data_IF_873474028790
#
_entry.id   IF_873474028790
#
_cell.length_a   1.000
_cell.length_b   1.000
_cell.length_c   1.000
_cell.angle_alpha   90.00
_cell.angle_beta   90.00
_cell.angle_gamma   90.00
#
_symmetry.space_group_name_H-M   'P 1'
#
loop_
_entity.id
_entity.type
_entity.pdbx_description
1 polymer ?
#
# COMPACT_ATOMS: atom_id res chain seq x y z
N UNK A 1 -8.69 -31.01 17.01
CA UNK A 1 -9.11 -29.65 15.80
C UNK A 1 -7.80 -28.76 16.27
N UNK A 2 -7.60 -28.50 15.12
CA UNK A 2 -6.92 -27.51 15.34
C UNK A 2 -7.39 -25.59 14.68
N UNK A 3 -7.82 -25.01 15.59
CA UNK A 3 -8.31 -23.99 15.33
C UNK A 3 -7.05 -23.24 14.92
N UNK A 4 -7.26 -22.91 12.96
CA UNK A 4 -6.58 -22.31 12.01
C UNK A 4 -7.24 -20.92 12.12
N UNK A 5 -6.36 -20.56 13.02
CA UNK A 5 -5.91 -18.97 13.18
C UNK A 5 -5.81 -17.86 12.35
N UNK A 6 -6.68 -17.46 11.76
CA UNK A 6 -7.14 -16.26 10.17
C UNK A 6 -5.39 -15.84 10.63
N UNK A 7 -4.77 -15.43 8.96
CA UNK A 7 -3.68 -15.19 8.33
C UNK A 7 -3.40 -13.63 8.58
N UNK A 8 -4.64 -12.89 8.52
CA UNK A 8 -4.83 -11.63 8.15
C UNK A 8 -5.18 -10.90 9.77
N UNK A 9 -4.78 -10.02 9.98
CA UNK A 9 -4.96 -9.44 11.95
C UNK A 9 -5.95 -8.18 11.42
N UNK A 10 -6.75 -7.90 11.42
CA UNK A 10 -7.25 -6.19 11.59
C UNK A 10 -7.03 -5.70 12.54
N UNK A 11 -6.99 -4.15 12.76
CA UNK A 11 -6.80 -3.66 14.24
C UNK A 11 -7.05 -2.38 14.31
N UNK A 12 -7.93 -1.43 14.71
CA UNK A 12 -7.95 -0.06 14.74
C UNK A 12 -6.47 1.05 15.29
N UNK A 13 -6.59 2.27 14.81
CA UNK A 13 -5.35 2.83 14.88
C UNK A 13 -5.64 4.01 15.70
N UNK A 14 -5.42 4.05 17.11
CA UNK A 14 -5.82 5.95 17.40
C UNK A 14 -4.77 6.59 17.36
N UNK A 15 -3.53 5.90 16.89
CA UNK A 15 -2.21 6.49 16.66
C UNK A 15 -2.35 6.76 14.61
N UNK A 16 -3.08 6.27 14.24
CA UNK A 16 -3.03 6.40 12.53
C UNK A 16 -3.99 7.64 12.38
N UNK A 17 -5.27 7.37 13.07
CA UNK A 17 -6.56 7.96 12.79
C UNK A 17 -6.39 9.39 13.69
N UNK A 18 -5.35 9.57 14.46
CA UNK A 18 -5.15 10.97 15.45
C UNK A 18 -3.83 11.91 14.24
N UNK A 19 -3.61 11.09 13.32
CA UNK A 19 -2.46 11.67 12.32
C UNK A 19 -3.27 11.77 11.30
N UNK A 20 -4.16 10.86 10.97
CA UNK A 20 -5.09 11.44 9.67
C UNK A 20 -5.92 12.91 9.60
N UNK A 21 -6.42 12.26 11.39
CA UNK A 21 -7.57 13.83 11.04
C UNK A 21 -6.59 15.21 11.70
N UNK A 22 -5.35 15.17 11.88
CA UNK A 22 -4.92 16.62 11.47
C UNK A 22 -4.00 16.57 9.98
N UNK A 23 -4.58 15.86 9.18
CA UNK A 23 -4.25 16.35 8.01
C UNK A 23 -5.62 16.89 7.73
N UNK A 24 -6.95 16.47 7.69
CA UNK A 24 -8.18 17.14 7.75
C UNK A 24 -8.27 18.28 8.27
N UNK A 25 -7.38 18.64 8.96
CA UNK A 25 -7.55 19.75 9.85
C UNK A 25 -6.95 21.00 8.88
N UNK A 26 -6.06 20.84 8.10
CA UNK A 26 -5.13 20.85 6.99
C UNK A 26 -5.44 21.34 5.85
N UNK A 27 -6.52 20.68 5.31
CA UNK A 27 -7.20 20.93 4.10
C UNK A 27 -8.40 21.03 3.81
N UNK A 28 -8.41 22.38 2.75
CA UNK A 28 -10.15 23.06 2.50
C UNK A 28 -11.04 22.22 2.37
N UNK A 29 -12.46 22.38 3.48
CA UNK A 29 -13.28 21.80 3.53
C UNK A 29 -14.11 21.23 2.46
N UNK A 30 -14.05 19.46 2.69
CA UNK A 30 -15.08 18.79 1.90
C UNK A 30 -15.75 16.99 2.32
N UNK A 31 -15.98 17.05 3.45
CA UNK A 31 -15.73 15.70 4.70
C UNK A 31 -17.07 15.77 5.00
N UNK A 32 -17.45 14.39 5.73
CA UNK A 32 -18.82 14.43 6.29
C UNK A 32 -18.67 14.55 7.27
N UNK A 33 -18.04 15.12 8.39
CA UNK A 33 -17.80 15.57 9.79
C UNK A 33 -17.29 16.87 9.69
N UNK A 34 -17.97 17.94 8.96
CA UNK A 34 -17.61 19.27 9.25
C UNK A 34 -17.96 19.24 10.57
N UNK A 35 -18.69 19.24 11.69
CA UNK A 35 -18.88 20.16 12.59
C UNK A 35 -17.67 20.01 13.84
N UNK A 36 -17.60 18.28 13.96
CA UNK A 36 -16.27 18.09 14.95
C UNK A 36 -14.81 18.53 14.50
N UNK A 37 -15.00 18.37 12.74
CA UNK A 37 -13.76 19.48 12.56
C UNK A 37 -13.60 20.60 12.73
N UNK A 38 -14.80 21.13 12.59
CA UNK A 38 -14.82 22.92 13.35
C UNK A 38 -14.21 22.90 14.46
N UNK A 39 -15.13 21.95 15.40
CA UNK A 39 -14.60 22.31 16.71
C UNK A 39 -13.37 22.02 17.18
N UNK A 40 -12.88 21.06 16.59
CA UNK A 40 -10.84 20.92 16.79
C UNK A 40 -10.18 21.86 16.02
N UNK A 41 -11.14 22.59 14.73
CA UNK A 41 -10.68 23.58 14.24
C UNK A 41 -10.15 24.95 15.08
N UNK A 42 -11.62 25.28 15.88
CA UNK A 42 -11.66 26.52 16.46
C UNK A 42 -11.05 26.48 17.57
N UNK A 43 -10.78 25.11 18.57
CA UNK A 43 -10.36 25.13 20.05
C UNK A 43 -8.59 24.79 19.63
N UNK A 44 -8.12 24.52 18.43
CA UNK A 44 -6.69 24.71 18.00
C UNK A 44 -6.29 26.19 17.22
N UNK A 45 -7.60 26.83 17.19
CA UNK A 45 -7.33 28.32 16.35
C UNK A 45 -6.08 28.67 16.87
N UNK A 46 -5.65 30.01 16.66
CA UNK A 46 -5.08 30.81 16.18
C UNK A 46 -3.30 30.94 17.01
N UNK A 47 -3.56 30.38 18.13
CA UNK A 47 -2.56 29.68 19.19
C UNK A 47 -1.40 29.24 17.95
N UNK A 48 -2.16 28.30 17.39
CA UNK A 48 -1.19 26.82 16.39
C UNK A 48 -1.02 27.38 15.43
N UNK A 49 -1.56 28.22 14.38
CA UNK A 49 -1.69 28.69 12.92
C UNK A 49 0.19 28.68 13.17
N UNK A 50 0.58 29.57 13.41
CA UNK A 50 2.18 29.80 13.45
C UNK A 50 2.86 28.29 13.72
N UNK A 51 2.22 27.13 14.33
CA UNK A 51 3.03 25.71 14.15
C UNK A 51 2.48 25.21 13.30
N UNK A 52 1.28 25.54 12.85
CA UNK A 52 0.64 24.73 11.09
C UNK A 52 1.72 25.17 9.93
N UNK A 53 1.48 26.93 10.14
CA UNK A 53 2.84 27.59 9.08
C UNK A 53 4.02 26.92 9.09
N UNK A 54 4.41 26.82 10.31
CA UNK A 54 6.23 25.51 10.58
C UNK A 54 6.41 24.34 9.82
N UNK A 55 4.93 24.04 10.18
CA UNK A 55 4.92 22.01 10.03
C UNK A 55 4.83 22.55 8.45
N UNK A 56 3.82 23.14 7.96
CA UNK A 56 3.50 23.24 6.21
C UNK A 56 4.95 23.99 5.57
N UNK A 57 5.64 24.54 6.08
CA UNK A 57 7.37 24.66 5.48
C UNK A 57 8.30 23.43 5.69
N UNK A 58 8.04 23.02 6.32
CA UNK A 58 9.15 21.71 6.94
C UNK A 58 8.57 20.89 6.16
N UNK A 59 7.51 20.28 5.60
CA UNK A 59 6.81 19.48 4.68
C UNK A 59 7.41 19.46 3.85
N UNK A 60 7.55 17.81 3.15
CA UNK A 60 7.78 17.84 1.35
C UNK A 60 6.93 18.04 0.75
N UNK A 61 7.12 18.51 -0.21
CA UNK A 61 6.27 19.45 -1.20
C UNK A 61 5.15 18.00 -2.10
N UNK A 62 3.96 18.76 -1.31
CA UNK A 62 3.26 17.73 -1.95
C UNK A 62 2.38 16.78 -1.29
N UNK A 63 3.40 16.59 0.04
CA UNK A 63 3.24 15.10 0.91
C UNK A 63 2.58 16.12 2.14
N UNK A 64 1.83 15.26 2.92
CA UNK A 64 0.62 15.44 4.41
C UNK A 64 1.31 15.12 5.54
N UNK A 65 0.90 15.19 6.30
CA UNK A 65 1.59 14.46 7.77
C UNK A 65 1.81 13.53 7.74
N UNK A 66 0.68 12.83 7.46
CA UNK A 66 0.45 11.41 7.90
C UNK A 66 1.44 10.19 6.94
N UNK A 67 1.32 11.18 5.23
CA UNK A 67 2.32 10.42 4.63
C UNK A 67 3.54 10.49 5.04
N UNK A 68 4.29 11.25 5.90
CA UNK A 68 5.85 11.69 6.13
C UNK A 68 5.72 11.19 7.66
N UNK A 69 4.91 11.10 8.67
CA UNK A 69 5.33 10.79 9.33
C UNK A 69 4.44 9.03 9.86
N UNK A 70 3.79 8.43 9.48
CA UNK A 70 3.38 7.03 9.54
C UNK A 70 4.87 6.10 9.27
N UNK A 71 5.07 6.17 8.21
CA UNK A 71 6.56 5.45 7.63
C UNK A 71 7.57 5.62 9.23
N UNK A 72 7.73 6.83 9.59
CA UNK A 72 8.70 6.88 11.03
C UNK A 72 8.06 5.51 12.08
N UNK A 73 6.59 6.21 12.59
CA UNK A 73 5.80 5.47 13.48
C UNK A 73 5.88 4.08 13.30
N UNK A 74 5.25 3.43 12.02
CA UNK A 74 4.95 2.31 11.88
C UNK A 74 6.45 1.48 11.66
N UNK A 75 7.32 1.77 11.90
CA UNK A 75 8.75 1.16 11.74
C UNK A 75 9.02 0.98 13.57
N UNK A 76 8.34 1.30 14.37
CA UNK A 76 8.58 0.62 15.50
C UNK A 76 7.33 0.02 15.56
N UNK A 77 7.20 -1.82 16.12
CA UNK A 77 6.67 -2.09 15.94
C UNK A 77 5.23 -2.51 17.72
N UNK A 78 5.85 -1.52 18.53
CA UNK A 78 4.64 -1.11 19.45
C UNK A 78 4.21 -0.20 19.31
N UNK A 79 3.97 0.89 18.40
CA UNK A 79 3.62 2.32 17.89
C UNK A 79 1.80 2.56 18.28
N UNK A 80 1.35 1.40 18.31
CA UNK A 80 -0.07 1.44 18.73
C UNK A 80 -0.50 0.95 19.68
N UNK A 81 0.39 0.47 20.86
CA UNK A 81 0.38 0.35 22.33
C UNK A 81 0.16 1.21 23.08
N UNK A 82 1.52 2.53 22.20
CA UNK A 82 2.49 3.56 23.12
C UNK A 82 1.74 4.81 23.20
N UNK A 83 1.47 5.54 24.25
CA UNK A 83 0.87 7.17 23.61
C UNK A 83 1.65 7.99 22.63
N UNK A 84 0.76 8.06 21.68
CA UNK A 84 1.29 8.97 20.57
C UNK A 84 1.75 10.47 21.30
N UNK A 85 1.53 10.83 22.21
CA UNK A 85 2.17 12.03 22.68
C UNK A 85 3.66 11.55 23.38
N UNK A 86 3.96 10.28 23.62
CA UNK A 86 5.05 9.48 24.54
C UNK A 86 6.09 9.26 23.11
N UNK A 87 5.95 8.46 22.13
CA UNK A 87 6.40 8.06 20.61
C UNK A 87 6.89 9.56 20.04
N UNK A 88 6.30 11.18 20.04
CA UNK A 88 6.65 12.13 19.52
C UNK A 88 7.82 12.69 20.64
N UNK A 89 8.28 12.28 21.79
CA UNK A 89 8.97 12.82 22.27
C UNK A 89 10.08 12.88 21.81
N UNK A 90 10.63 12.03 21.47
CA UNK A 90 12.14 11.04 20.78
C UNK A 90 12.21 11.34 19.41
N UNK A 91 12.28 12.14 18.50
CA UNK A 91 12.15 12.32 17.41
C UNK A 91 13.30 11.81 16.79
N UNK A 92 14.24 11.54 17.37
CA UNK A 92 16.00 10.62 16.89
C UNK A 92 15.20 9.79 16.89
N UNK A 93 14.61 8.86 17.93
CA UNK A 93 14.77 7.28 17.84
C UNK A 93 13.71 6.99 16.94
N UNK A 94 12.72 7.39 16.62
CA UNK A 94 11.97 7.35 15.20
C UNK A 94 12.82 7.50 13.90
N UNK A 95 13.26 8.02 13.65
CA UNK A 95 14.58 8.27 12.67
C UNK A 95 15.47 7.38 12.24
N UNK A 96 15.34 7.22 13.62
CA UNK A 96 17.18 6.00 13.71
C UNK A 96 16.52 4.68 13.29
N UNK A 97 15.31 4.19 14.20
CA UNK A 97 14.75 3.28 13.96
C UNK A 97 14.01 2.71 12.64
N UNK A 98 13.58 3.90 11.71
CA UNK A 98 13.07 4.06 10.23
C UNK A 98 14.55 3.57 9.61
N UNK A 99 15.40 4.68 9.31
CA UNK A 99 16.73 4.32 9.19
C UNK A 99 17.34 2.98 9.40
N UNK A 100 16.76 1.81 10.36
CA UNK A 100 16.83 1.02 10.14
C UNK A 100 16.34 -0.26 9.48
N UNK A 101 15.21 0.16 8.91
CA UNK A 101 14.25 -0.59 8.16
C UNK A 101 15.37 -0.56 6.36
N UNK A 102 14.68 -1.96 5.55
CA UNK A 102 14.70 -2.35 4.45
C UNK A 102 13.85 -1.03 3.37
N UNK A 103 13.07 -0.04 4.36
CA UNK A 103 12.15 0.65 3.70
C UNK A 103 12.90 2.28 3.22
N UNK A 104 14.04 2.47 4.13
CA UNK A 104 14.92 3.65 4.07
C UNK A 104 15.82 3.43 2.85
N UNK A 105 16.22 2.25 2.57
CA UNK A 105 17.08 1.83 1.08
C UNK A 105 16.42 2.02 0.34
N UNK A 106 14.97 1.94 0.02
CA UNK A 106 13.83 2.11 -1.34
C UNK A 106 13.36 3.76 -0.98
N UNK A 107 13.40 4.68 0.00
CA UNK A 107 13.01 6.01 0.61
C UNK A 107 13.56 6.92 -0.96
N UNK A 108 12.69 7.98 -1.08
CA UNK A 108 12.97 8.60 -2.09
C UNK A 108 14.00 9.56 -1.90
N UNK A 109 14.82 10.70 -2.81
CA UNK A 109 16.13 11.08 -2.41
C UNK A 109 15.84 12.54 -1.49
N UNK A 110 14.00 12.69 -1.49
CA UNK A 110 13.52 13.82 -1.03
C UNK A 110 13.44 13.31 0.66
N UNK A 111 12.50 12.20 0.58
CA UNK A 111 12.45 11.89 1.80
C UNK A 111 13.57 11.72 2.96
N UNK A 112 14.66 10.82 1.86
CA UNK A 112 16.21 11.08 2.85
C UNK A 112 16.49 12.55 3.52
N UNK A 113 16.23 13.10 2.28
CA UNK A 113 16.53 14.70 2.90
C UNK A 113 16.41 15.06 4.04
N UNK A 114 14.59 15.06 4.05
CA UNK A 114 14.23 15.21 5.06
C UNK A 114 14.50 14.98 6.30
N UNK A 115 14.47 13.76 6.25
CA UNK A 115 15.33 12.82 7.56
C UNK A 115 16.06 13.27 8.42
N UNK A 116 16.88 14.40 7.37
CA UNK A 116 18.24 14.79 8.08
C UNK A 116 18.03 16.19 8.29
N UNK A 117 17.45 16.73 8.07
CA UNK A 117 17.05 18.50 8.11
C UNK A 117 15.76 18.45 8.50
N UNK A 118 14.74 18.39 8.29
CA UNK A 118 13.85 19.23 9.14
C UNK A 118 12.84 17.94 9.81
N UNK A 119 13.40 16.84 9.35
CA UNK A 119 12.35 15.77 10.15
C UNK A 119 12.37 16.13 11.94
N UNK A 120 13.18 16.19 12.63
CA UNK A 120 12.91 16.86 14.26
C UNK A 120 12.14 17.50 14.85
N UNK A 121 12.59 18.83 14.05
CA UNK A 121 11.85 19.93 14.27
C UNK A 121 9.90 19.76 13.81
N UNK A 122 9.69 18.95 12.59
CA UNK A 122 8.69 18.70 12.44
C UNK A 122 8.11 17.84 13.24
N UNK A 123 8.32 16.84 13.95
CA UNK A 123 7.89 15.84 14.91
C UNK A 123 7.67 16.47 16.16
N UNK A 124 9.17 17.48 16.49
CA UNK A 124 8.37 17.98 17.53
C UNK A 124 7.21 18.72 17.69
N UNK A 125 6.87 19.57 16.33
CA UNK A 125 5.89 20.20 16.66
C UNK A 125 4.49 19.72 16.20
N UNK A 126 4.51 18.44 15.20
CA UNK A 126 3.36 18.04 15.48
C UNK A 126 3.08 16.88 16.97
N UNK A 127 3.54 16.90 18.18
CA UNK A 127 3.97 16.56 19.05
C UNK A 127 3.00 17.69 20.10
N UNK A 128 3.21 18.80 19.58
CA UNK A 128 2.80 19.60 20.36
C UNK A 128 1.16 19.79 20.24
N UNK A 129 0.88 19.74 18.49
CA UNK A 129 -0.37 19.77 18.20
C UNK A 129 -1.19 18.72 19.12
N UNK A 130 -0.83 16.94 18.71
CA UNK A 130 -1.00 15.86 19.28
C UNK A 130 -1.34 16.27 20.62
N UNK A 131 -0.57 16.85 21.88
CA UNK A 131 -0.82 16.85 23.18
C UNK A 131 -2.13 17.80 23.42
N UNK A 132 -2.24 18.94 22.70
CA UNK A 132 -3.45 19.75 22.53
C UNK A 132 -4.69 18.94 22.02
N UNK A 133 -4.62 18.03 21.02
CA UNK A 133 -5.69 17.40 20.81
C UNK A 133 -6.35 16.43 21.93
N UNK A 134 -5.13 15.79 22.50
CA UNK A 134 -5.33 14.66 23.82
C UNK A 134 -5.88 15.67 24.99
N UNK A 135 -5.82 16.90 25.55
CA UNK A 135 -6.37 17.81 26.49
C UNK A 135 -7.85 18.26 25.87
N UNK A 136 -8.14 18.33 23.99
CA UNK A 136 -9.31 18.54 23.85
C UNK A 136 -10.04 17.15 23.96
N UNK A 137 -9.68 16.16 24.65
CA UNK A 137 -10.31 14.98 24.74
C UNK A 137 -10.34 14.53 23.62
N UNK A 138 -9.48 14.61 22.53
CA UNK A 138 -9.91 14.18 21.05
C UNK A 138 -10.11 12.35 21.16
N UNK A 139 -9.26 11.59 22.13
CA UNK A 139 -9.30 9.97 22.71
C UNK A 139 -10.66 9.78 22.72
N UNK A 140 -11.54 10.33 23.45
CA UNK A 140 -13.13 10.56 24.08
C UNK A 140 -13.71 9.99 22.92
N UNK A 141 -13.48 11.41 21.82
CA UNK A 141 -14.44 11.38 20.44
C UNK A 141 -13.92 9.90 19.71
N UNK A 142 -12.86 9.83 19.20
CA UNK A 142 -12.31 8.49 18.94
C UNK A 142 -13.07 7.38 19.21
N UNK A 143 -12.74 7.14 20.42
CA UNK A 143 -13.69 5.85 20.84
C UNK A 143 -14.76 6.02 21.04
N UNK A 144 -15.71 7.29 20.89
CA UNK A 144 -17.24 7.18 20.97
C UNK A 144 -17.72 7.10 19.27
N UNK A 145 -17.05 7.84 18.59
CA UNK A 145 -17.63 7.67 17.17
C UNK A 145 -16.79 7.07 16.15
N UNK A 146 -15.51 7.06 16.42
CA UNK A 146 -14.83 6.45 15.28
C UNK A 146 -14.34 5.10 15.74
N UNK A 147 -14.26 4.90 16.71
CA UNK A 147 -13.72 2.97 16.76
C UNK A 147 -15.09 2.59 16.70
N UNK A 148 -16.58 2.97 16.69
CA UNK A 148 -18.08 1.82 16.23
C UNK A 148 -17.73 2.26 15.29
N UNK A 149 -17.43 2.99 14.15
CA UNK A 149 -17.40 2.60 12.63
C UNK A 149 -16.50 1.87 11.99
N UNK A 150 -15.13 2.04 12.65
CA UNK A 150 -14.11 0.85 12.11
C UNK A 150 -14.20 -0.14 13.21
N UNK A 151 -14.99 -0.64 14.63
CA UNK A 151 -15.25 -2.13 14.41
C UNK A 151 -16.54 -2.59 13.81
N UNK A 152 -17.07 -1.78 12.97
CA UNK A 152 -18.50 -2.14 12.40
C UNK A 152 -17.75 -2.97 11.41
N UNK A 153 -16.80 -2.14 10.19
CA UNK A 153 -16.26 -2.11 9.03
C UNK A 153 -15.21 -3.57 9.23
N UNK A 154 -14.48 -3.55 10.19
CA UNK A 154 -13.62 -4.58 10.70
C UNK A 154 -14.50 -6.12 10.88
N UNK A 155 -15.73 -5.75 11.41
CA UNK A 155 -16.55 -7.30 11.09
C UNK A 155 -17.08 -8.06 9.66
N UNK A 156 -17.07 -6.62 9.13
CA UNK A 156 -17.16 -7.09 7.71
C UNK A 156 -16.10 -7.51 6.96
N UNK A 157 -14.73 -7.10 7.44
CA UNK A 157 -13.75 -7.59 6.72
C UNK A 157 -13.47 -9.04 7.03
N UNK A 158 -14.05 -9.82 8.53
CA UNK A 158 -13.44 -10.74 9.06
C UNK A 158 -14.71 -11.78 8.59
N UNK A 159 -15.89 -11.25 8.21
CA UNK A 159 -16.69 -11.84 7.73
C UNK A 159 -16.53 -12.55 5.82
N UNK A 160 -16.16 -11.62 5.31
CA UNK A 160 -16.01 -11.54 3.52
C UNK A 160 -14.73 -11.81 3.94
N UNK A 161 -13.73 -11.23 3.96
CA UNK A 161 -12.04 -11.94 3.88
C UNK A 161 -11.85 -13.25 4.42
N UNK A 162 -12.46 -13.57 5.96
CA UNK A 162 -11.77 -14.59 6.82
C UNK A 162 -12.35 -16.00 6.26
N UNK A 163 -13.02 -16.30 5.11
CA UNK A 163 -13.82 -17.31 4.73
C UNK A 163 -12.97 -17.58 3.49
N UNK A 164 -11.78 -16.93 3.19
CA UNK A 164 -11.11 -16.59 2.04
C UNK A 164 -9.70 -17.43 2.37
N UNK A 165 -10.06 -18.36 2.58
CA UNK A 165 -8.59 -19.40 2.86
C UNK A 165 -7.95 -19.08 1.61
N UNK A 166 -6.69 -18.10 1.72
CA UNK A 166 -5.26 -18.22 1.17
C UNK A 166 -5.16 -19.77 0.97
N UNK A 167 -4.86 -20.09 -0.14
CA UNK A 167 -4.42 -21.87 -0.14
C UNK A 167 -3.66 -22.08 0.68
N UNK A 168 -3.77 -22.95 1.50
CA UNK A 168 -2.77 -23.16 2.56
C UNK A 168 -1.24 -23.46 1.95
N UNK A 169 -1.12 -23.96 0.40
CA UNK A 169 0.21 -23.68 -0.30
C UNK A 169 0.72 -22.19 -0.15
N UNK A 170 0.54 -21.08 -0.13
CA UNK A 170 1.12 -19.79 -0.19
C UNK A 170 1.77 -19.23 1.41
N UNK A 171 2.12 -20.45 2.27
CA UNK A 171 2.67 -19.39 3.44
C UNK A 171 2.10 -18.89 4.55
N UNK A 172 1.74 -18.41 5.17
CA UNK A 172 1.24 -17.57 6.20
C UNK A 172 1.80 -16.50 6.72
N UNK A 173 2.41 -15.54 5.75
CA UNK A 173 2.68 -14.00 6.45
C UNK A 173 1.99 -13.62 7.09
N UNK A 174 1.43 -13.71 8.45
CA UNK A 174 0.93 -12.96 9.53
C UNK A 174 0.88 -11.22 9.17
N UNK A 175 -0.41 -10.59 8.34
CA UNK A 175 -0.55 -9.28 7.24
C UNK A 175 -1.12 -8.52 8.64
N UNK A 176 -0.58 -8.05 9.40
CA UNK A 176 -1.36 -6.92 10.10
C UNK A 176 -2.05 -5.49 8.82
N UNK A 177 -3.28 -5.25 9.07
CA UNK A 177 -3.81 -4.38 8.71
C UNK A 177 -4.72 -3.43 9.38
N UNK A 178 -4.34 -2.15 9.57
CA UNK A 178 -5.13 -1.44 10.66
C UNK A 178 -6.25 -0.38 9.54
N UNK A 179 -7.06 -0.55 10.38
CA UNK A 179 -8.13 0.09 9.75
C UNK A 179 -8.77 1.56 10.07
N UNK A 180 -8.56 2.45 9.77
CA UNK A 180 -8.93 3.82 9.93
C UNK A 180 -10.18 4.91 9.91
N UNK A 181 -10.30 5.56 10.64
CA UNK A 181 -11.65 6.40 10.60
C UNK A 181 -11.75 7.26 10.10
N UNK A 182 -10.46 8.00 9.61
CA UNK A 182 -10.20 9.85 9.38
C UNK A 182 -9.49 9.14 7.81
N UNK A 183 -9.55 8.25 7.12
CA UNK A 183 -8.71 8.39 5.99
C UNK A 183 -10.06 8.59 4.68
N UNK A 184 -9.47 9.39 3.77
CA UNK A 184 -10.08 9.32 2.28
C UNK A 184 -10.79 8.63 1.88
N UNK A 185 -12.02 8.02 1.78
CA UNK A 185 -12.87 7.11 1.20
C UNK A 185 -12.21 5.94 0.00
N UNK A 186 -12.19 4.98 0.13
CA UNK A 186 -11.30 3.90 -0.25
C UNK A 186 -9.98 3.83 -0.56
N UNK A 187 -9.46 4.82 0.92
CA UNK A 187 -7.88 4.54 0.95
C UNK A 187 -7.37 3.09 1.32
N UNK A 188 -6.38 2.88 0.38
CA UNK A 188 -5.71 1.81 1.03
C UNK A 188 -4.31 2.10 0.69
N UNK A 189 -3.19 2.14 1.86
CA UNK A 189 -1.74 2.14 1.44
C UNK A 189 -1.09 1.57 2.16
N UNK A 190 0.84 1.14 1.43
CA UNK A 190 1.32 0.37 1.85
C UNK A 190 1.90 0.97 2.49
N UNK A 191 2.63 0.89 4.01
CA UNK A 191 3.78 1.15 4.65
C UNK A 191 4.77 0.25 5.13
N UNK A 192 5.88 0.06 4.80
CA UNK A 192 6.65 -0.95 4.84
C UNK A 192 6.31 -2.64 4.44
N UNK A 193 5.69 -3.26 5.36
CA UNK A 193 4.62 -4.58 5.28
C UNK A 193 3.59 -4.51 5.79
N UNK A 194 2.90 -3.13 6.07
CA UNK A 194 1.58 -3.13 7.14
C UNK A 194 0.63 -2.49 5.98
N UNK A 195 -0.72 -2.89 5.61
CA UNK A 195 -1.71 -2.76 4.96
C UNK A 195 -2.68 -1.31 5.89
N UNK A 196 -2.99 -0.24 5.67
CA UNK A 196 -3.72 0.67 6.22
C UNK A 196 -4.70 1.42 5.28
N UNK A 197 -5.93 0.92 5.89
CA UNK A 197 -7.07 1.32 4.69
C UNK A 197 -7.81 1.91 5.91
N UNK A 198 -8.78 3.03 4.64
CA UNK A 198 -10.03 3.37 5.17
C UNK A 198 -11.34 2.79 5.87
N UNK A 199 -12.06 3.29 6.61
CA UNK A 199 -13.14 2.26 7.17
C UNK A 199 -14.13 2.19 6.06
N UNK A 200 -14.15 3.16 5.22
CA UNK A 200 -14.83 2.91 4.00
C UNK A 200 -14.68 2.04 2.66
N UNK A 201 -13.34 1.16 2.86
CA UNK A 201 -12.77 1.06 1.64
C UNK A 201 -13.38 -0.23 1.48
N UNK A 202 -14.29 -0.47 0.18
CA UNK A 202 -14.78 -1.91 0.05
C UNK A 202 -14.17 -3.70 0.19
N UNK A 203 -14.04 -4.53 0.46
CA UNK A 203 -13.50 -5.79 0.82
C UNK A 203 -12.90 -6.17 -0.26
N UNK A 204 -13.40 -5.67 -1.78
CA UNK A 204 -12.74 -6.34 -2.96
C UNK A 204 -11.59 -5.40 -3.42
N UNK A 205 -11.46 -4.21 -3.28
CA UNK A 205 -10.75 -3.06 -3.13
C UNK A 205 -9.12 -3.46 -2.38
N UNK A 206 -9.51 -3.95 -0.36
CA UNK A 206 -8.64 -4.33 0.31
C UNK A 206 -8.24 -5.78 0.01
N UNK A 207 -8.66 -6.09 -0.41
CA UNK A 207 -8.30 -7.79 -0.73
C UNK A 207 -7.52 -7.69 -2.42
N UNK A 208 -7.79 -6.86 -3.19
CA UNK A 208 -7.08 -6.68 -4.32
C UNK A 208 -5.73 -5.91 -3.86
N UNK A 209 -5.75 -5.04 -3.49
CA UNK A 209 -4.16 -4.51 -2.50
C UNK A 209 -3.76 -5.42 -1.39
N UNK A 210 -4.33 -6.77 -1.25
CA UNK A 210 -3.14 -7.18 -0.65
C UNK A 210 -3.01 -8.39 -1.36
N UNK A 211 -3.50 -9.22 -1.73
CA UNK A 211 -2.62 -9.98 -2.99
C UNK A 211 -1.46 -9.38 -3.33
N UNK A 212 -1.62 -8.05 -4.02
CA UNK A 212 -0.51 -6.95 -4.72
C UNK A 212 0.46 -6.93 -3.52
N UNK A 213 0.50 -7.16 -2.39
CA UNK A 213 1.59 -6.62 -1.48
C UNK A 213 2.28 -7.89 -0.99
N UNK A 214 1.41 -9.34 -0.72
CA UNK A 214 1.38 -10.59 -0.87
C UNK A 214 2.36 -10.84 -1.52
N UNK A 215 2.56 -10.31 -2.91
CA UNK A 215 3.36 -10.93 -4.06
C UNK A 215 4.25 -10.24 -4.02
N UNK A 216 4.53 -9.14 -3.89
CA UNK A 216 5.68 -8.21 -3.57
C UNK A 216 6.65 -8.71 -2.82
N UNK A 217 6.49 -9.55 -1.89
CA UNK A 217 6.71 -9.80 -0.44
C UNK A 217 7.59 -10.80 -0.88
N UNK A 218 6.74 -12.21 -1.37
CA UNK A 218 6.73 -13.94 -1.63
C UNK A 218 7.41 -14.04 -2.73
N UNK A 219 7.00 -13.33 -3.39
CA UNK A 219 7.55 -13.58 -5.24
C UNK A 219 8.65 -13.34 -5.44
N UNK A 220 9.77 -13.48 -5.07
CA UNK A 220 10.98 -12.83 -5.37
C UNK A 220 11.76 -14.16 -6.66
N UNK A 221 11.77 -13.15 -7.63
CA UNK A 221 12.12 -13.94 -8.93
C UNK A 221 13.79 -14.27 -8.86
N UNK A 222 14.65 -15.01 -9.34
CA UNK A 222 15.88 -15.29 -9.28
C UNK A 222 16.17 -15.06 -11.01
N UNK A 223 17.24 -14.12 -11.02
CA UNK A 223 17.34 -13.60 -11.88
C UNK A 223 18.10 -14.32 -12.58
N UNK A 224 18.19 -15.12 -14.07
CA UNK A 224 18.58 -16.38 -14.43
C UNK A 224 20.09 -15.76 -15.26
N UNK A 225 21.50 -16.23 -15.10
CA UNK A 225 22.05 -15.77 -15.87
C UNK A 225 22.21 -15.17 -17.51
N UNK A 226 22.05 -14.18 -17.66
CA UNK A 226 22.54 -14.03 -19.11
C UNK A 226 21.09 -13.75 -19.82
N UNK A 227 19.90 -13.70 -18.80
CA UNK A 227 18.55 -13.62 -19.09
C UNK A 227 18.18 -12.21 -19.71
N UNK A 228 19.03 -11.37 -18.58
CA UNK A 228 18.49 -10.11 -18.94
C UNK A 228 19.29 -9.50 -20.49
N UNK A 229 20.47 -10.27 -20.80
CA UNK A 229 21.40 -10.08 -21.96
C UNK A 229 20.64 -10.33 -22.80
N UNK A 230 19.91 -11.59 -22.85
CA UNK A 230 19.07 -12.02 -24.13
C UNK A 230 17.59 -11.32 -24.19
N UNK A 231 16.67 -10.85 -23.26
CA UNK A 231 15.92 -9.85 -23.40
C UNK A 231 15.92 -8.54 -24.36
N UNK A 232 17.23 -7.86 -23.49
CA UNK A 232 17.99 -6.68 -24.76
C UNK A 232 17.85 -6.70 -26.22
N UNK A 233 18.18 -8.07 -26.27
CA UNK A 233 18.17 -8.08 -27.61
C UNK A 233 16.93 -7.91 -28.53
N UNK A 234 15.35 -7.84 -27.64
CA UNK A 234 14.35 -7.66 -28.33
C UNK A 234 13.93 -6.49 -28.57
N UNK A 235 13.79 -5.88 -29.86
CA UNK A 235 13.80 -4.28 -29.52
C UNK A 235 12.41 -3.86 -29.09
N UNK A 236 10.73 -4.80 -29.13
CA UNK A 236 10.09 -4.38 -28.71
C UNK A 236 10.03 -4.55 -27.59
N UNK A 237 10.24 -5.26 -26.62
CA UNK A 237 10.23 -5.59 -25.35
C UNK A 237 11.05 -4.24 -24.74
N UNK A 238 12.35 -4.07 -25.67
CA UNK A 238 13.26 -2.79 -24.70
C UNK A 238 12.19 -1.36 -25.24
N UNK A 239 11.89 -1.15 -26.37
CA UNK A 239 10.31 -0.21 -26.46
C UNK A 239 9.70 -0.15 -25.15
N UNK A 240 8.94 -1.02 -25.00
CA UNK A 240 7.83 -1.15 -23.79
C UNK A 240 9.08 -0.65 -22.15
N UNK A 241 9.78 -0.77 -21.93
CA UNK A 241 10.63 -0.78 -21.04
C UNK A 241 10.88 0.99 -21.55
N UNK A 242 11.49 0.97 -22.51
CA UNK A 242 11.70 2.81 -22.45
C UNK A 242 11.17 3.92 -22.08
N UNK A 243 9.55 3.42 -22.37
CA UNK A 243 8.35 3.81 -22.24
C UNK A 243 7.73 3.91 -20.75
N UNK A 244 8.60 3.28 -19.82
CA UNK A 244 8.01 3.75 -18.22
C UNK A 244 9.66 3.24 -17.37
N UNK A 245 10.51 3.45 -17.85
CA UNK A 245 11.97 3.65 -17.31
C UNK A 245 12.26 4.28 -16.10
N UNK A 246 11.38 5.38 -16.39
CA UNK A 246 11.02 6.51 -15.04
C UNK A 246 10.54 5.44 -13.94
N UNK A 247 9.83 4.74 -13.88
CA UNK A 247 9.78 4.07 -12.61
C UNK A 247 10.10 2.85 -12.45
N UNK A 248 10.73 1.82 -13.26
CA UNK A 248 11.39 0.80 -13.18
C UNK A 248 12.56 0.67 -13.29
N UNK A 249 13.81 0.31 -12.03
CA UNK A 249 15.37 0.71 -12.52
C UNK A 249 15.92 -0.16 -13.12
N UNK A 250 15.52 -1.27 -13.61
CA UNK A 250 16.25 -2.43 -14.74
C UNK A 250 14.71 -2.93 -15.45
N UNK A 251 15.20 -3.55 -16.96
CA UNK A 251 14.23 -4.26 -17.41
C UNK A 251 13.86 -5.38 -16.89
N UNK A 252 14.60 -6.34 -15.98
CA UNK A 252 13.99 -7.45 -15.46
C UNK A 252 13.03 -6.70 -13.98
N UNK A 253 12.99 -5.30 -13.40
CA UNK A 253 12.64 -4.90 -12.53
C UNK A 253 10.84 -4.53 -12.87
N UNK A 254 10.93 -4.18 -14.32
CA UNK A 254 9.90 -4.14 -15.30
C UNK A 254 9.32 -5.44 -15.34
N UNK A 255 9.86 -6.78 -15.90
CA UNK A 255 9.30 -7.58 -16.14
C UNK A 255 8.08 -8.47 -14.87
N UNK A 256 9.56 -8.44 -13.90
CA UNK A 256 9.02 -8.93 -12.25
C UNK A 256 8.00 -7.69 -12.51
N UNK A 257 7.61 -7.16 -12.58
CA UNK A 257 6.05 -5.93 -12.17
C UNK A 257 5.24 -6.24 -13.11
N UNK A 258 5.54 -6.87 -14.10
CA UNK A 258 4.05 -7.76 -15.66
C UNK A 258 3.74 -9.05 -14.99
N UNK A 259 4.49 -10.05 -14.39
CA UNK A 259 4.49 -10.80 -13.59
C UNK A 259 3.57 -10.88 -12.95
N UNK A 260 4.16 -9.94 -11.67
CA UNK A 260 3.37 -10.13 -10.81
C UNK A 260 1.92 -9.54 -10.51
N UNK A 261 1.83 -8.21 -11.69
CA UNK A 261 0.48 -7.63 -12.06
C UNK A 261 -0.47 -8.96 -12.62
N UNK A 262 0.00 -9.92 -13.70
CA UNK A 262 -0.57 -11.16 -14.23
C UNK A 262 -1.11 -11.88 -13.16
N UNK A 263 -0.27 -12.69 -12.06
CA UNK A 263 -0.54 -13.25 -11.28
C UNK A 263 -1.73 -12.37 -10.11
N UNK A 264 -1.74 -10.81 -9.98
CA UNK A 264 -3.13 -10.42 -9.03
C UNK A 264 -3.95 -10.63 -9.71
N UNK A 265 -4.31 -10.70 -11.18
CA UNK A 265 -5.02 -10.03 -11.60
C UNK A 265 -5.85 -11.34 -11.97
N UNK A 266 -5.22 -12.80 -11.94
CA UNK A 266 -5.80 -13.85 -11.94
C UNK A 266 -5.67 -15.21 -10.79
N UNK A 267 -5.61 -14.48 -9.48
CA UNK A 267 -6.04 -14.58 -8.61
C UNK A 267 -7.34 -14.01 -8.23
N UNK A 268 -6.96 -12.08 -8.64
CA UNK A 268 -8.46 -11.48 -8.29
C UNK A 268 -9.49 -12.07 -9.33
N UNK A 269 -9.50 -12.77 -10.06
CA UNK A 269 -10.41 -13.45 -11.04
C UNK A 269 -11.09 -14.79 -10.14
N UNK A 270 -9.80 -15.50 -9.88
CA UNK A 270 -10.23 -17.18 -9.07
C UNK A 270 -11.08 -16.49 -8.05
N UNK A 271 -10.99 -15.59 -7.30
CA UNK A 271 -11.88 -14.44 -6.38
C UNK A 271 -12.99 -13.55 -6.75
N UNK A 272 -13.21 -13.55 -7.78
CA UNK A 272 -14.23 -12.87 -8.30
C UNK A 272 -14.39 -11.25 -7.92
N UNK A 273 -12.90 -11.11 -7.64
CA UNK A 273 -12.87 -9.23 -7.45
C UNK A 273 -12.60 -8.70 -8.70
N UNK A 274 -12.26 -9.41 -10.01
CA UNK A 274 -12.01 -8.79 -11.39
C UNK A 274 -12.63 -9.75 -12.29
N UNK A 275 -13.88 -9.02 -12.75
CA UNK A 275 -15.10 -9.68 -13.82
C UNK A 275 -14.29 -10.10 -14.47
N UNK A 276 -13.40 -8.83 -15.60
CA UNK A 276 -13.03 -8.60 -16.77
C UNK A 276 -11.50 -8.13 -16.61
N UNK A 277 -10.70 -9.08 -16.49
CA UNK A 277 -9.36 -9.92 -16.51
C UNK A 277 -8.82 -8.88 -18.03
N UNK A 278 -9.40 -9.51 -18.86
CA UNK A 278 -8.38 -8.85 -20.17
C UNK A 278 -8.55 -7.46 -20.34
N UNK A 279 -10.08 -6.72 -20.01
CA UNK A 279 -10.04 -5.60 -20.13
C UNK A 279 -9.30 -4.39 -19.23
N UNK A 280 -9.10 -5.12 -17.73
CA UNK A 280 -8.21 -4.28 -17.06
C UNK A 280 -7.21 -4.69 -17.22
N UNK A 281 -6.18 -5.58 -17.65
CA UNK A 281 -5.44 -5.97 -18.37
C UNK A 281 -4.67 -4.85 -19.64
N UNK A 282 -5.64 -4.34 -19.93
CA UNK A 282 -5.74 -3.44 -21.44
C UNK A 282 -5.71 -2.67 -20.94
N UNK A 283 -6.04 -1.86 -19.67
CA UNK A 283 -6.54 -0.55 -19.36
C UNK A 283 -5.26 -0.28 -18.43
N UNK A 284 -4.63 -1.11 -17.74
CA UNK A 284 -3.72 -0.67 -16.96
C UNK A 284 -2.34 -0.29 -17.81
N UNK A 285 -1.88 1.27 -17.07
CA UNK A 285 -1.11 2.27 -17.64
C UNK A 285 -1.05 2.42 -18.99
N UNK A 286 -1.79 2.82 -19.68
CA UNK A 286 -1.77 3.40 -21.28
C UNK A 286 -0.85 2.43 -22.17
N UNK A 287 -0.97 0.97 -21.49
CA UNK A 287 -0.41 -0.29 -22.60
C UNK A 287 0.75 -0.53 -22.44
N UNK A 288 1.75 -0.10 -21.27
CA UNK A 288 2.49 -0.41 -20.86
C UNK A 288 3.11 -1.56 -20.25
N UNK A 289 2.09 -2.30 -19.87
CA UNK A 289 2.19 -3.93 -19.25
C UNK A 289 1.88 -4.78 -19.97
N UNK A 290 1.86 -4.94 -21.55
CA UNK A 290 1.47 -5.53 -22.43
C UNK A 290 1.91 -6.76 -22.21
N UNK A 291 2.88 -7.12 -21.38
CA UNK A 291 3.64 -8.39 -21.15
C UNK A 291 2.65 -9.12 -20.36
N UNK A 292 2.05 -8.32 -19.09
CA UNK A 292 1.03 -9.38 -18.45
C UNK A 292 0.11 -9.84 -18.90
N UNK A 293 0.18 -9.74 -20.27
CA UNK A 293 -1.29 -10.45 -20.20
C UNK A 293 -0.92 -11.71 -21.22
N UNK A 294 0.64 -11.72 -21.62
CA UNK A 294 0.97 -13.12 -21.98
C UNK A 294 1.00 -14.20 -21.15
N UNK A 295 1.44 -13.23 -19.78
CA UNK A 295 1.98 -14.23 -18.60
C UNK A 295 0.81 -14.75 -17.69
N UNK A 296 -0.55 -13.80 -18.43
CA UNK A 296 -2.01 -14.18 -17.89
C UNK A 296 -2.51 -15.15 -18.76
N UNK A 297 -2.57 -15.34 -19.63
CA UNK A 297 -2.53 -15.96 -20.70
C UNK A 297 -2.16 -17.83 -20.42
N UNK A 298 -0.86 -17.20 -20.37
CA UNK A 298 -0.11 -18.40 -19.63
C UNK A 298 -0.62 -19.16 -18.62
N UNK A 299 -0.88 -18.31 -17.58
CA UNK A 299 -1.79 -19.15 -15.99
C UNK A 299 -3.00 -19.77 -16.37
N UNK A 300 -3.77 -18.62 -16.97
CA UNK A 300 -5.55 -19.37 -17.91
C UNK A 300 -5.15 -21.02 -18.39
N UNK A 301 -4.01 -20.92 -19.02
CA UNK A 301 -3.87 -22.12 -19.86
C UNK A 301 -3.33 -23.45 -18.63
N UNK A 302 -2.54 -22.78 -18.21
CA UNK A 302 -1.61 -24.21 -16.99
C UNK A 302 -2.36 -24.19 -15.70
N UNK A 303 -2.99 -23.37 -15.33
CA UNK A 303 -3.80 -23.38 -14.16
C UNK A 303 -3.01 -24.39 -13.02
N UNK A 304 -1.41 -23.47 -12.92
CA UNK A 304 -0.23 -23.80 -12.18
C UNK A 304 -0.76 -24.20 -10.29
N UNK A 305 -2.11 -24.35 -9.45
CA UNK A 305 -2.27 -24.40 -8.32
C UNK A 305 -2.02 -25.35 -7.53
N UNK A 306 -0.69 -26.17 -8.17
CA UNK A 306 0.55 -27.57 -6.65
C UNK A 306 1.36 -26.31 -6.89
N UNK A 307 2.07 -25.27 -7.45
CA UNK A 307 3.24 -24.81 -7.17
C UNK A 307 2.99 -24.13 -6.01
N UNK A 308 4.24 -23.17 -5.30
CA UNK A 308 3.69 -22.01 -4.35
C UNK A 308 4.51 -20.71 -5.34
N UNK A 309 4.35 -19.75 -5.15
CA UNK A 309 4.27 -17.98 -5.83
C UNK A 309 6.01 -17.53 -6.21
N UNK A 310 6.53 -17.99 -5.88
CA UNK A 310 8.13 -18.31 -6.32
C UNK A 310 7.69 -19.22 -7.28
N UNK A 311 7.94 -20.32 -7.36
CA UNK A 311 7.51 -21.40 -8.56
C UNK A 311 6.73 -20.93 -9.77
N UNK A 312 5.72 -20.40 -9.48
CA UNK A 312 5.20 -20.18 -10.25
C UNK A 312 5.57 -18.81 -11.19
N UNK A 313 6.31 -17.75 -10.52
CA UNK A 313 6.81 -16.33 -10.97
C UNK A 313 8.06 -16.57 -11.84
N UNK A 314 8.55 -18.03 -11.59
CA UNK A 314 9.76 -18.82 -12.20
C UNK A 314 9.50 -19.79 -13.32
N UNK A 315 8.51 -20.27 -13.25
CA UNK A 315 7.96 -21.44 -14.44
C UNK A 315 7.42 -20.16 -15.38
N UNK A 316 6.64 -19.04 -15.37
CA UNK A 316 6.06 -18.21 -16.08
C UNK A 316 7.10 -17.63 -17.24
N UNK A 317 8.22 -17.09 -16.24
CA UNK A 317 9.70 -16.85 -16.27
C UNK A 317 9.92 -17.26 -17.62
N UNK A 318 10.11 -18.38 -17.58
CA UNK A 318 11.17 -19.71 -18.26
C UNK A 318 10.09 -20.15 -19.63
N UNK A 319 8.77 -20.41 -19.37
CA UNK A 319 7.41 -20.40 -20.10
C UNK A 319 7.24 -19.24 -21.56
N UNK A 320 6.97 -17.98 -20.74
CA UNK A 320 6.54 -17.43 -21.63
C UNK A 320 7.96 -16.68 -22.29
N UNK A 321 8.16 -17.08 -23.87
CA UNK A 321 9.42 -16.56 -24.44
C UNK A 321 9.40 -15.19 -24.72
N UNK A 322 9.60 -14.45 -23.80
CA UNK A 322 9.60 -12.64 -24.13
C UNK A 322 10.88 -12.53 -24.97
N UNK A 323 11.57 -13.31 -25.59
CA UNK A 323 12.88 -13.48 -26.42
C UNK A 323 11.81 -13.03 -28.14
N UNK A 324 10.78 -13.80 -28.33
CA UNK A 324 10.73 -13.66 -29.65
C UNK A 324 9.07 -12.88 -29.50
N UNK A 325 8.95 -12.38 -28.08
CA UNK A 325 7.19 -10.98 -28.48
C UNK A 325 7.24 -10.51 -29.60
N UNK A 326 6.89 -10.74 -30.47
CA UNK A 326 6.11 -9.65 -31.54
C UNK A 326 4.36 -9.12 -31.12
N UNK A 327 4.72 -7.86 -31.31
CA UNK A 327 2.91 -7.01 -31.03
C UNK A 327 1.66 -7.99 -31.75
N UNK A 328 1.39 -8.81 -31.80
CA UNK A 328 0.59 -9.40 -32.91
C UNK A 328 -0.10 -8.33 -33.04
N UNK A 329 -0.43 -7.37 -34.07
CA UNK A 329 -1.13 -6.40 -34.52
C UNK A 329 -2.64 -7.04 -34.32
N UNK A 330 -3.53 -6.13 -33.23
CA UNK A 330 -4.96 -6.68 -33.15
C UNK A 330 -5.42 -7.79 -33.89
N UNK A 331 -5.60 -8.98 -33.39
CA UNK A 331 -6.03 -10.07 -33.86
C UNK A 331 -7.27 -9.96 -32.35
N UNK A 332 -7.91 -9.55 -32.57
CA UNK A 332 -9.77 -9.59 -31.66
C UNK A 332 -9.96 -10.96 -32.01
N UNK A 333 -9.26 -11.77 -31.27
CA UNK A 333 -10.12 -12.90 -30.39
C UNK A 333 -11.78 -12.33 -30.39
N UNK A 334 -12.42 -12.48 -31.66
CA UNK A 334 -14.29 -12.49 -31.75
C UNK A 334 -13.94 -13.76 -31.16
N UNK A 335 -14.83 -13.87 -29.59
CA UNK A 335 -15.26 -14.94 -28.87
C UNK A 335 -16.56 -15.43 -29.99
N UNK A 336 -16.53 -17.14 -30.68
CA UNK A 336 -17.76 -17.50 -30.95
C UNK A 336 -19.01 -16.91 -30.48
N UNK A 337 -20.20 -16.65 -30.33
CA UNK A 337 -21.71 -16.03 -30.65
C UNK A 337 -21.97 -17.23 -29.36
#
# INVERSE_FOLDING_TARGET
MQEHKLSVIFEPSYTLDALNFLDHLFIPRSLPNEQMVCYFEEYLGDYHEKILQNIRKNLIKFETISEVLTPLLTADPEFNDLKLSELLRSPKYLINQYKSTSSYEKSSKAYRKFLKTDAESMIIQVGLLIKELEKAKFKTYWLQSCLPLVNKQIKCYLKEIGPLALPEKFGQPTQLIYVLSCLDTERVDRIHQKLIVSHSCSSKRLMYSWIETYLKLECLLMKPRGYERRIKRNSEVMHLYKSVKDKHSSIFDYIETTIKLAMTVYIGQEWSLVEQPYEYLKRYESGHYKLSLLFYQELEKQKPHQMIMQQWAQYLLERVDIQTYQPHGERIVNQPS
#
